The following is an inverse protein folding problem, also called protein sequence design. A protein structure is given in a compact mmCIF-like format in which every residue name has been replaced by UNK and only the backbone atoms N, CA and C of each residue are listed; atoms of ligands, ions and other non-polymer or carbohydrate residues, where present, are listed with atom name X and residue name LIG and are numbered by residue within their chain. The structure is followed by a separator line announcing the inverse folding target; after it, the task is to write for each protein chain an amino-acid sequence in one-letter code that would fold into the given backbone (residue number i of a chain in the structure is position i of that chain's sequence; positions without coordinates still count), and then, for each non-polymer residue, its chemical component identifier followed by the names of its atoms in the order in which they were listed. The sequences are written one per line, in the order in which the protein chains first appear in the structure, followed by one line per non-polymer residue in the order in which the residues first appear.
data_IF_045937038409
#
_entry.id   IF_045937038409
#
_cell.length_a   1.000
_cell.length_b   1.000
_cell.length_c   1.000
_cell.angle_alpha   90.00
_cell.angle_beta   90.00
_cell.angle_gamma   90.00
#
_symmetry.space_group_name_H-M   'P 1'
#
loop_
_entity.id
_entity.type
_entity.pdbx_description
1 polymer ?
#
# COMPACT_ATOMS: atom_id res chain seq x y z
N UNK A 1 -5.45 -15.11 -22.07
CA UNK A 1 -6.28 -16.57 -22.83
C UNK A 1 -7.86 -16.24 -21.91
N UNK A 2 -8.55 -16.78 -22.83
CA UNK A 2 -10.22 -17.18 -22.85
C UNK A 2 -9.93 -18.32 -21.83
N UNK A 3 -11.30 -18.13 -20.88
CA UNK A 3 -11.64 -18.64 -19.96
C UNK A 3 -12.79 -18.19 -19.35
N UNK A 4 -13.89 -18.90 -18.29
CA UNK A 4 -15.18 -19.49 -19.09
C UNK A 4 -15.93 -18.89 -19.26
N UNK A 5 -17.01 -19.76 -19.96
CA UNK A 5 -18.13 -19.20 -20.97
C UNK A 5 -19.27 -18.27 -19.86
N UNK A 6 -18.92 -17.58 -19.01
CA UNK A 6 -20.07 -16.87 -18.52
C UNK A 6 -19.71 -15.25 -18.13
N UNK A 7 -18.96 -14.39 -18.68
CA UNK A 7 -18.81 -13.33 -18.22
C UNK A 7 -18.24 -13.17 -16.67
N UNK A 8 -17.65 -13.65 -16.35
CA UNK A 8 -17.50 -13.23 -14.70
C UNK A 8 -15.92 -12.28 -15.09
N UNK A 9 -15.93 -11.54 -14.58
CA UNK A 9 -14.55 -10.71 -14.35
C UNK A 9 -13.85 -11.08 -13.18
N UNK A 10 -12.49 -11.08 -13.64
CA UNK A 10 -11.53 -12.33 -12.00
C UNK A 10 -10.30 -11.15 -12.08
N UNK A 11 -9.41 -10.67 -11.41
CA UNK A 11 -8.46 -10.19 -10.80
C UNK A 11 -7.17 -10.96 -11.62
N UNK A 12 -6.61 -11.11 -12.40
CA UNK A 12 -5.97 -11.82 -12.80
C UNK A 12 -4.53 -12.36 -11.76
N UNK A 13 -4.42 -11.92 -11.03
CA UNK A 13 -2.81 -11.16 -10.27
C UNK A 13 -3.87 -12.16 -8.66
N UNK A 14 -4.99 -11.77 -8.62
CA UNK A 14 -5.57 -12.63 -7.47
C UNK A 14 -5.88 -14.21 -7.80
N UNK A 15 -6.80 -14.65 -8.74
CA UNK A 15 -6.52 -15.89 -9.95
C UNK A 15 -5.56 -16.80 -9.73
N UNK A 16 -4.40 -15.62 -9.84
CA UNK A 16 -3.11 -17.12 -9.80
C UNK A 16 -2.48 -17.21 -8.23
N UNK A 17 -2.40 -16.03 -7.72
CA UNK A 17 -2.21 -16.14 -6.28
C UNK A 17 -3.06 -17.19 -5.90
N UNK A 18 -4.35 -17.40 -5.92
CA UNK A 18 -5.12 -18.20 -4.81
C UNK A 18 -5.29 -19.63 -5.91
N UNK A 19 -4.55 -19.73 -7.27
CA UNK A 19 -4.18 -20.96 -7.63
C UNK A 19 -2.82 -21.45 -6.80
N UNK A 20 -2.06 -20.55 -6.93
CA UNK A 20 -0.40 -21.43 -6.25
C UNK A 20 -0.67 -21.85 -5.11
N UNK A 21 -1.10 -20.53 -3.99
CA UNK A 21 -1.08 -20.84 -2.75
C UNK A 21 -2.01 -22.05 -2.54
N UNK A 22 -3.33 -22.63 -3.15
CA UNK A 22 -3.82 -23.66 -3.35
C UNK A 22 -3.19 -24.89 -3.35
N UNK A 23 -2.47 -25.31 -4.30
CA UNK A 23 -1.40 -25.99 -4.72
C UNK A 23 -0.30 -25.78 -3.72
N UNK A 24 0.19 -25.22 -2.97
CA UNK A 24 1.02 -25.09 -2.25
C UNK A 24 0.55 -25.64 -0.29
N UNK A 25 -0.75 -25.65 -0.47
CA UNK A 25 -1.53 -26.62 0.80
C UNK A 25 -1.95 -27.29 0.45
N UNK A 26 -1.77 -28.25 1.28
CA UNK A 26 -2.55 -29.89 1.19
C UNK A 26 -4.13 -29.54 2.42
N UNK A 27 -5.29 -29.53 1.66
CA UNK A 27 -6.48 -29.34 2.93
C UNK A 27 -7.65 -28.96 1.92
N UNK A 28 -8.82 -28.99 2.44
CA UNK A 28 -10.18 -28.81 1.72
C UNK A 28 -10.59 -27.73 0.57
N UNK A 29 -9.33 -27.27 0.13
CA UNK A 29 -9.09 -26.20 -0.47
C UNK A 29 -8.05 -26.59 -1.92
N UNK A 30 -7.06 -27.36 -1.48
CA UNK A 30 -6.02 -27.71 -1.98
C UNK A 30 -6.54 -29.42 -2.68
N UNK A 31 -5.45 -29.35 -3.68
CA UNK A 31 -4.77 -30.49 -4.32
C UNK A 31 -5.31 -32.39 -3.46
N UNK A 32 -5.94 -32.60 -4.10
CA UNK A 32 -6.19 -34.09 -3.35
C UNK A 32 -5.39 -34.85 -2.59
N UNK A 33 -5.58 -35.74 -1.68
CA UNK A 33 -4.72 -36.50 -1.28
C UNK A 33 -3.42 -37.42 -2.38
N UNK A 34 -4.60 -37.68 -3.50
CA UNK A 34 -3.60 -38.72 -4.33
C UNK A 34 -2.92 -37.36 -5.65
N UNK A 35 -3.34 -36.32 -5.14
CA UNK A 35 -2.20 -35.35 -6.12
C UNK A 35 -0.96 -35.71 -6.09
N UNK A 36 -0.06 -35.77 -7.16
CA UNK A 36 1.14 -35.68 -6.91
C UNK A 36 2.27 -34.42 -5.87
N UNK A 37 3.13 -34.97 -5.33
CA UNK A 37 3.78 -34.11 -4.37
C UNK A 37 4.59 -33.31 -5.91
N UNK A 38 4.28 -32.06 -5.69
CA UNK A 38 5.37 -30.84 -5.90
C UNK A 38 6.95 -31.02 -5.84
N UNK A 39 7.84 -31.42 -6.61
CA UNK A 39 9.22 -31.26 -6.18
C UNK A 39 9.56 -30.07 -5.54
N UNK A 40 10.74 -30.20 -5.03
CA UNK A 40 11.49 -28.69 -4.31
C UNK A 40 11.47 -27.49 -5.62
N UNK A 41 11.92 -27.87 -6.68
CA UNK A 41 12.12 -27.13 -7.93
C UNK A 41 11.07 -26.63 -8.03
N UNK A 42 9.42 -27.20 -8.41
CA UNK A 42 8.41 -26.61 -8.83
C UNK A 42 7.75 -25.69 -7.26
N UNK A 43 8.41 -26.17 -6.28
CA UNK A 43 7.61 -25.02 -5.01
C UNK A 43 8.68 -24.05 -5.21
N UNK A 44 9.75 -23.88 -5.65
CA UNK A 44 10.80 -22.98 -5.29
C UNK A 44 10.33 -21.63 -6.44
N UNK A 45 9.72 -22.52 -7.83
CA UNK A 45 9.43 -21.41 -8.74
C UNK A 45 7.56 -20.80 -8.65
N UNK A 46 6.92 -21.85 -8.02
CA UNK A 46 6.01 -21.18 -7.08
C UNK A 46 5.89 -20.17 -6.54
N UNK A 47 6.29 -20.00 -5.25
CA UNK A 47 6.81 -18.92 -4.38
C UNK A 47 7.41 -17.86 -5.12
N UNK A 48 8.26 -18.02 -6.19
CA UNK A 48 8.97 -17.03 -6.76
C UNK A 48 7.84 -16.67 -7.92
N UNK A 49 6.95 -17.32 -8.59
CA UNK A 49 5.80 -16.53 -9.32
C UNK A 49 5.07 -15.72 -8.51
N UNK A 50 4.45 -15.93 -7.05
CA UNK A 50 4.16 -15.76 -6.15
C UNK A 50 4.20 -14.08 -5.99
N UNK A 51 5.81 -14.63 -5.57
CA UNK A 51 6.38 -12.83 -5.47
C UNK A 51 6.51 -11.98 -6.86
N UNK A 52 6.47 -12.83 -7.87
CA UNK A 52 6.46 -11.99 -9.07
C UNK A 52 5.29 -11.12 -8.99
N UNK A 53 3.44 -11.95 -8.84
CA UNK A 53 2.51 -11.42 -9.19
C UNK A 53 2.29 -10.51 -7.64
N UNK A 54 3.10 -10.43 -6.93
CA UNK A 54 2.56 -9.39 -5.90
C UNK A 54 3.39 -7.98 -6.33
N UNK A 55 4.24 -7.76 -7.51
CA UNK A 55 5.40 -7.55 -7.93
C UNK A 55 4.82 -6.83 -9.32
N UNK A 56 3.54 -6.94 -9.72
CA UNK A 56 2.85 -6.40 -10.98
C UNK A 56 2.29 -5.02 -11.17
N UNK A 57 2.92 -4.32 -11.66
CA UNK A 57 1.80 -2.90 -11.51
C UNK A 57 1.60 -1.94 -12.92
N UNK A 58 0.55 -1.27 -13.55
CA UNK A 58 -0.07 -0.50 -14.10
C UNK A 58 0.60 -0.76 -15.72
N UNK A 59 1.65 -1.11 -16.21
CA UNK A 59 2.25 -0.72 -17.47
C UNK A 59 2.12 -2.23 -18.21
N UNK A 60 1.57 -3.39 -17.73
CA UNK A 60 1.95 -4.68 -18.52
C UNK A 60 0.34 -5.27 -18.47
N UNK A 61 0.06 -5.04 -17.51
CA UNK A 61 -2.21 -4.91 -17.47
C UNK A 61 -2.46 -3.77 -18.56
N UNK A 62 -3.42 -3.76 -19.44
CA UNK A 62 -3.54 -3.06 -20.14
C UNK A 62 -4.47 -1.80 -19.44
N UNK A 63 -5.36 -1.12 -20.36
CA UNK A 63 -5.78 0.67 -19.79
C UNK A 63 -7.18 0.11 -19.13
N UNK A 64 -7.17 -0.27 -17.85
CA UNK A 64 -8.49 -0.34 -17.30
C UNK A 64 -8.40 0.79 -16.31
N UNK A 65 -9.47 1.63 -16.39
CA UNK A 65 -9.36 2.86 -15.88
C UNK A 65 -10.45 2.67 -14.59
N UNK A 66 -9.62 2.94 -13.55
CA UNK A 66 -10.77 2.47 -12.58
C UNK A 66 -11.28 2.88 -11.39
N UNK A 67 -11.93 4.17 -12.49
CA UNK A 67 -12.61 5.51 -12.20
C UNK A 67 -14.06 5.16 -12.83
N UNK A 68 -14.90 5.54 -11.68
CA UNK A 68 -16.48 5.02 -12.01
C UNK A 68 -16.87 6.25 -12.31
N UNK A 69 -17.57 6.74 -13.02
CA UNK A 69 -18.13 7.51 -13.91
C UNK A 69 -19.49 7.84 -13.47
N UNK A 70 -20.61 8.80 -13.88
CA UNK A 70 -22.03 9.56 -13.68
C UNK A 70 -22.33 9.75 -15.16
N UNK A 71 -23.74 9.69 -15.44
CA UNK A 71 -24.00 10.41 -16.94
C UNK A 71 -24.78 11.28 -15.79
N UNK A 72 -24.65 12.42 -16.39
CA UNK A 72 -25.37 13.69 -16.28
C UNK A 72 -26.18 14.54 -16.97
N UNK A 73 -27.46 14.37 -17.48
CA UNK A 73 -28.24 15.05 -18.32
C UNK A 73 -27.50 15.61 -19.16
N UNK A 74 -27.75 15.28 -20.83
CA UNK A 74 -28.56 16.51 -21.89
C UNK A 74 -27.72 17.75 -21.79
N UNK A 75 -26.41 17.91 -21.85
CA UNK A 75 -25.78 18.89 -23.11
C UNK A 75 -23.69 17.95 -23.17
N UNK A 76 -23.35 18.14 -23.70
CA UNK A 76 -22.22 17.79 -23.71
C UNK A 76 -20.97 18.19 -22.72
N UNK A 77 -21.10 17.86 -21.46
CA UNK A 77 -20.34 18.14 -20.53
C UNK A 77 -19.41 17.10 -20.39
N UNK A 78 -18.17 17.66 -20.01
CA UNK A 78 -17.22 16.62 -19.39
C UNK A 78 -17.71 15.81 -18.72
N UNK A 79 -16.94 14.64 -19.10
CA UNK A 79 -17.21 13.21 -18.39
C UNK A 79 -16.98 13.52 -17.12
N UNK A 80 -17.26 13.40 -15.57
CA UNK A 80 -17.12 13.54 -14.10
C UNK A 80 -16.86 12.30 -13.88
N UNK A 81 -15.79 12.15 -12.72
CA UNK A 81 -15.37 10.92 -12.42
C UNK A 81 -15.11 11.00 -10.58
N UNK A 82 -15.72 9.72 -9.90
CA UNK A 82 -15.69 9.90 -8.53
C UNK A 82 -14.34 9.49 -8.03
N UNK A 83 -13.76 10.42 -7.10
CA UNK A 83 -12.33 10.25 -6.81
C UNK A 83 -11.71 9.13 -6.28
N UNK A 84 -10.59 8.52 -6.89
CA UNK A 84 -9.50 7.78 -5.95
C UNK A 84 -9.60 7.79 -4.48
N UNK A 85 -9.08 9.11 -4.25
CA UNK A 85 -8.17 9.15 -2.99
C UNK A 85 -9.07 10.72 -3.01
N UNK A 86 -8.69 11.52 -1.77
CA UNK A 86 -8.70 12.63 -1.59
C UNK A 86 -7.54 13.87 -1.58
N UNK A 87 -6.44 13.14 -1.82
CA UNK A 87 -5.24 13.89 -1.87
C UNK A 87 -5.43 14.94 -2.92
N UNK A 88 -6.14 14.58 -4.25
CA UNK A 88 -6.12 15.83 -5.30
C UNK A 88 -6.87 17.22 -4.84
N UNK A 89 -8.11 16.92 -4.10
CA UNK A 89 -8.42 18.39 -3.48
C UNK A 89 -7.65 19.04 -2.58
N UNK A 90 -6.62 18.53 -2.15
CA UNK A 90 -5.88 19.52 -1.17
C UNK A 90 -4.70 19.86 -1.84
N UNK A 91 -4.57 19.12 -3.32
CA UNK A 91 -3.45 19.90 -4.09
C UNK A 91 -3.99 21.17 -4.61
N UNK A 92 -5.28 20.65 -5.26
CA UNK A 92 -5.76 21.70 -6.00
C UNK A 92 -5.71 23.03 -5.62
N UNK A 93 -6.32 22.60 -4.05
CA UNK A 93 -6.29 24.13 -3.04
C UNK A 93 -4.95 24.48 -2.35
N UNK A 94 -3.64 24.11 -2.56
CA UNK A 94 -2.65 24.90 -1.74
C UNK A 94 -2.01 26.04 -2.16
N UNK A 95 -2.33 26.92 -2.82
CA UNK A 95 -2.35 28.46 -2.48
C UNK A 95 -2.88 28.68 -1.52
N UNK A 96 -4.41 28.24 -0.96
CA UNK A 96 -5.25 29.31 -0.21
C UNK A 96 -4.59 28.05 1.11
N UNK A 97 -4.38 26.89 1.31
CA UNK A 97 -3.40 26.19 2.43
C UNK A 97 -2.07 26.53 2.84
N UNK A 98 -1.33 27.18 1.50
CA UNK A 98 0.01 28.34 1.44
C UNK A 98 -0.25 28.89 2.78
N UNK A 99 -1.09 30.39 1.79
CA UNK A 99 -1.80 31.11 2.47
C UNK A 99 -2.17 31.08 3.96
N UNK A 100 -2.98 30.15 4.41
CA UNK A 100 -3.74 30.07 5.68
C UNK A 100 -2.69 29.81 6.77
N UNK A 101 -1.44 29.42 6.35
CA UNK A 101 0.17 29.56 6.47
C UNK A 101 0.97 30.29 6.95
N UNK A 102 0.31 31.52 6.53
CA UNK A 102 1.07 32.93 5.92
C UNK A 102 2.45 32.38 5.24
N UNK A 103 2.25 31.71 4.49
CA UNK A 103 3.36 31.46 3.42
C UNK A 103 4.45 30.91 3.83
N UNK A 104 4.60 30.05 5.13
CA UNK A 104 5.30 29.56 5.75
C UNK A 104 5.46 27.85 5.76
N UNK A 105 6.65 27.30 5.27
CA UNK A 105 6.62 25.86 5.54
C UNK A 105 7.54 25.53 6.92
N UNK A 106 7.35 24.15 7.51
CA UNK A 106 6.46 23.08 6.66
C UNK A 106 5.22 23.65 6.85
N UNK A 107 4.01 22.63 6.47
CA UNK A 107 2.67 22.49 6.75
C UNK A 107 2.20 21.63 6.90
N UNK A 108 0.79 20.92 7.26
CA UNK A 108 0.37 19.74 6.50
C UNK A 108 -1.47 19.94 6.54
N UNK A 109 -2.07 19.59 5.16
CA UNK A 109 -3.30 19.76 5.55
C UNK A 109 -3.68 18.29 5.39
N UNK A 110 -5.09 17.87 5.80
CA UNK A 110 -5.72 16.46 6.27
C UNK A 110 -7.21 16.65 5.93
N UNK A 111 -7.52 15.50 5.14
CA UNK A 111 -8.63 15.49 4.77
C UNK A 111 -9.21 13.74 5.19
N UNK A 112 -10.64 13.98 5.58
CA UNK A 112 -11.13 12.64 5.92
C UNK A 112 -12.53 12.79 5.10
N UNK A 113 -12.62 11.57 4.32
CA UNK A 113 -13.70 11.29 3.00
C UNK A 113 -14.32 10.42 2.61
N UNK A 114 -15.05 10.08 1.97
CA UNK A 114 -14.68 8.89 1.11
C UNK A 114 -14.51 8.94 -0.28
N UNK A 115 -13.88 7.75 -0.63
CA UNK A 115 -12.91 7.46 -1.66
C UNK A 115 -14.02 6.09 -2.60
N UNK A 116 -13.58 6.04 -3.58
CA UNK A 116 -14.42 5.24 -4.93
C UNK A 116 -13.41 4.09 -5.60
N UNK A 117 -13.25 3.09 -5.51
CA UNK A 117 -12.41 2.50 -6.26
C UNK A 117 -13.00 1.29 -7.05
N UNK A 118 -12.84 1.71 -8.64
CA UNK A 118 -13.80 0.20 -9.40
C UNK A 118 -13.39 -1.39 -9.11
N UNK A 119 -13.28 -1.58 -7.69
CA UNK A 119 -12.69 -3.33 -8.03
C UNK A 119 -13.88 -4.21 -8.58
N UNK A 120 -12.56 -4.58 -9.26
CA UNK A 120 -13.31 -5.71 -10.37
C UNK A 120 -14.23 -7.02 -9.82
N UNK A 121 -13.53 -7.58 -8.32
CA UNK A 121 -13.55 -8.75 -7.60
C UNK A 121 -13.99 -8.71 -5.91
N UNK A 122 -14.62 -8.03 -5.15
CA UNK A 122 -14.22 -7.82 -4.29
C UNK A 122 -14.69 -8.79 -3.43
N UNK A 123 -13.39 -9.53 -3.09
CA UNK A 123 -13.67 -11.06 -2.16
C UNK A 123 -13.69 -11.24 -0.89
N UNK A 124 -12.87 -10.01 -0.16
CA UNK A 124 -12.48 -10.25 0.72
C UNK A 124 -13.13 -9.59 1.86
N UNK A 125 -14.45 -9.35 1.60
CA UNK A 125 -15.27 -8.14 3.21
C UNK A 125 -14.66 -6.82 3.13
N UNK A 126 -14.67 -6.28 4.00
CA UNK A 126 -14.12 -5.10 4.65
C UNK A 126 -13.25 -4.71 3.55
N UNK A 127 -12.17 -5.67 3.26
CA UNK A 127 -10.80 -5.22 3.30
C UNK A 127 -10.35 -4.74 1.76
N UNK A 128 -11.71 -4.89 1.03
CA UNK A 128 -11.67 -4.28 -0.55
C UNK A 128 -13.33 -4.09 -0.57
N UNK A 129 -13.71 -3.06 -0.83
CA UNK A 129 -14.54 -2.58 -1.02
C UNK A 129 -14.59 -1.28 -2.27
N UNK A 130 -15.59 -0.61 -2.51
CA UNK A 130 -15.56 -0.19 -3.97
C UNK A 130 -15.57 1.24 -3.43
N UNK A 131 -16.12 1.46 -2.19
CA UNK A 131 -16.44 2.97 -1.68
C UNK A 131 -15.94 2.12 -0.03
N UNK A 132 -15.22 3.41 0.67
CA UNK A 132 -14.35 3.94 1.75
C UNK A 132 -13.90 5.12 2.13
N UNK A 133 -14.08 4.82 3.81
CA UNK A 133 -13.33 6.48 4.46
C UNK A 133 -11.97 5.93 4.13
N UNK A 134 -11.60 7.29 3.62
CA UNK A 134 -9.60 7.69 3.86
C UNK A 134 -9.64 8.71 5.11
N UNK A 135 -8.48 8.98 5.04
CA UNK A 135 -8.10 9.70 6.23
C UNK A 135 -6.61 9.82 5.70
N UNK A 136 -6.53 10.47 5.06
CA UNK A 136 -4.97 11.25 4.28
C UNK A 136 -4.50 12.60 4.98
N UNK A 137 -3.50 12.43 4.55
CA UNK A 137 -2.76 13.77 5.31
C UNK A 137 -1.68 14.00 3.95
N UNK A 138 -1.44 15.44 3.67
CA UNK A 138 -0.82 15.91 2.73
C UNK A 138 0.28 16.85 4.05
N UNK A 139 1.56 16.34 3.58
CA UNK A 139 2.66 16.90 4.98
C UNK A 139 3.32 17.59 3.68
N UNK A 140 3.21 19.08 3.30
CA UNK A 140 4.17 19.89 2.59
C UNK A 140 5.47 20.20 3.47
N UNK A 141 6.45 20.20 2.85
CA UNK A 141 8.00 20.37 3.84
C UNK A 141 9.23 20.66 2.23
N UNK A 142 9.82 21.84 3.11
CA UNK A 142 11.46 21.65 2.15
C UNK A 142 12.35 20.78 2.64
N UNK A 143 12.85 20.31 1.14
CA UNK A 143 13.29 19.22 1.33
C UNK A 143 15.02 19.21 2.19
N UNK A 144 15.07 20.41 2.11
CA UNK A 144 16.32 20.85 2.62
C UNK A 144 16.76 20.89 4.16
N UNK A 145 15.03 21.34 4.84
CA UNK A 145 15.39 21.50 6.43
C UNK A 145 15.29 20.10 6.78
N UNK A 146 15.85 19.95 8.47
CA UNK A 146 15.96 19.14 8.69
C UNK A 146 14.71 19.34 9.52
N UNK A 147 13.59 18.21 10.26
CA UNK A 147 12.45 17.72 11.17
C UNK A 147 12.21 18.36 12.22
N UNK A 148 11.84 19.78 12.52
CA UNK A 148 11.89 20.04 14.54
C UNK A 148 11.84 18.77 14.70
N UNK A 149 10.51 17.83 14.79
CA UNK A 149 10.47 16.98 15.96
C UNK A 149 10.79 15.64 15.38
N UNK A 150 11.68 15.61 14.85
CA UNK A 150 12.45 14.05 14.58
C UNK A 150 12.64 13.33 16.46
N UNK A 151 13.51 14.73 16.75
CA UNK A 151 14.08 14.38 17.81
C UNK A 151 12.72 13.35 19.04
N UNK A 152 11.11 13.60 18.75
CA UNK A 152 10.18 12.73 19.63
C UNK A 152 10.57 11.56 19.33
N UNK A 153 11.08 10.85 17.75
CA UNK A 153 10.98 9.93 17.70
C UNK A 153 12.11 9.21 17.32
N UNK A 154 13.28 9.45 17.60
CA UNK A 154 14.83 9.41 17.04
C UNK A 154 15.04 8.10 17.54
N UNK A 155 14.63 7.29 18.88
CA UNK A 155 14.63 6.46 19.75
C UNK A 155 13.93 5.36 19.59
N UNK A 156 12.54 5.62 18.90
CA UNK A 156 11.86 4.71 18.61
C UNK A 156 12.47 3.95 18.15
N UNK A 157 11.86 2.47 18.07
CA UNK A 157 12.04 1.23 17.23
C UNK A 157 10.87 0.93 16.62
N UNK A 158 11.59 0.46 15.36
CA UNK A 158 10.48 -0.05 13.91
C UNK A 158 10.40 -1.31 13.51
N UNK A 159 9.41 -1.90 13.39
CA UNK A 159 9.31 -3.48 12.68
C UNK A 159 9.96 -3.37 11.09
N UNK A 160 10.79 -2.63 10.46
CA UNK A 160 11.17 -2.27 9.33
C UNK A 160 11.45 -4.19 8.29
N UNK A 161 10.98 -3.60 7.26
CA UNK A 161 11.34 -4.58 6.25
C UNK A 161 11.75 -3.81 4.98
N UNK A 162 13.13 -4.26 4.83
CA UNK A 162 13.68 -3.05 3.57
C UNK A 162 13.59 -3.78 2.63
N UNK A 163 13.77 -3.31 1.32
CA UNK A 163 13.85 -3.40 0.07
C UNK A 163 14.35 -4.76 -0.50
N UNK A 164 15.92 -4.97 0.40
CA UNK A 164 16.20 -6.08 0.01
C UNK A 164 15.59 -7.37 0.39
N UNK A 165 15.68 -8.08 -0.69
CA UNK A 165 15.13 -9.82 -0.66
C UNK A 165 15.78 -10.80 0.26
N UNK A 166 15.40 -10.42 1.70
CA UNK A 166 15.88 -11.53 2.33
C UNK A 166 15.21 -13.15 2.82
N UNK A 167 15.76 -13.75 2.87
CA UNK A 167 14.84 -15.36 3.05
C UNK A 167 14.32 -14.97 4.91
N UNK A 168 13.44 -15.60 4.58
CA UNK A 168 12.01 -15.41 5.80
C UNK A 168 12.72 -15.24 7.11
N UNK A 169 13.76 -16.08 7.59
CA UNK A 169 14.51 -15.83 9.03
C UNK A 169 15.12 -14.39 9.21
N UNK A 170 15.45 -14.07 7.93
CA UNK A 170 16.11 -12.76 7.97
C UNK A 170 15.18 -11.20 7.97
N UNK A 171 14.16 -11.61 7.65
CA UNK A 171 12.90 -9.73 6.94
C UNK A 171 13.00 -9.60 7.84
N UNK A 172 12.65 -9.34 9.22
CA UNK A 172 12.46 -9.01 10.89
C UNK A 172 13.98 -8.25 11.71
N UNK A 173 14.15 -7.00 11.14
CA UNK A 173 15.26 -6.36 12.30
C UNK A 173 14.36 -5.25 12.44
N UNK A 174 14.06 -4.91 13.86
CA UNK A 174 13.43 -3.78 14.93
C UNK A 174 14.47 -3.10 14.31
N UNK A 175 14.68 -2.03 14.53
CA UNK A 175 15.27 -1.04 14.05
C UNK A 175 14.72 0.49 14.53
N UNK A 176 16.01 1.06 15.10
CA UNK A 176 15.69 2.43 15.68
C UNK A 176 15.52 3.66 14.66
N UNK A 177 14.49 4.19 14.83
CA UNK A 177 14.09 5.16 13.20
C UNK A 177 15.54 6.42 13.26
N UNK A 178 16.08 6.61 14.03
CA UNK A 178 17.29 7.64 14.55
C UNK A 178 18.65 6.92 13.60
N UNK A 179 18.80 5.61 13.74
CA UNK A 179 19.53 4.34 12.96
C UNK A 179 19.31 4.10 11.09
N UNK A 180 18.08 3.95 11.39
CA UNK A 180 16.98 4.08 10.12
C UNK A 180 17.56 5.43 8.99
N UNK A 181 17.07 6.51 9.40
CA UNK A 181 17.13 7.59 8.62
C UNK A 181 18.66 7.98 8.59
N UNK A 182 19.60 7.50 9.40
CA UNK A 182 21.14 7.62 9.05
C UNK A 182 22.13 6.82 8.63
N UNK A 183 21.25 5.89 8.45
CA UNK A 183 21.92 4.89 7.27
C UNK A 183 21.26 4.54 5.70
N UNK A 184 20.29 5.64 5.89
CA UNK A 184 19.59 6.09 4.51
C UNK A 184 18.78 4.96 3.99
N UNK A 185 17.81 3.69 5.01
CA UNK A 185 17.09 2.58 4.53
C UNK A 185 16.02 4.00 5.10
N UNK A 186 15.40 4.79 5.50
CA UNK A 186 14.36 6.00 5.57
C UNK A 186 14.96 7.07 5.23
N UNK A 187 14.72 7.88 3.67
CA UNK A 187 15.33 8.70 2.74
C UNK A 187 15.48 10.12 4.15
N UNK A 188 14.24 10.66 4.76
CA UNK A 188 15.12 11.62 5.71
C UNK A 188 13.75 11.62 7.08
N UNK A 189 14.28 12.43 7.85
CA UNK A 189 13.76 12.56 9.12
C UNK A 189 12.50 12.98 9.03
N UNK A 190 11.85 13.76 8.20
CA UNK A 190 10.29 13.42 7.83
C UNK A 190 9.70 12.76 8.08
N UNK A 191 10.05 11.65 7.01
CA UNK A 191 9.72 10.46 6.57
C UNK A 191 9.66 9.61 7.52
N UNK A 192 10.86 9.41 8.28
CA UNK A 192 11.22 8.82 10.10
C UNK A 192 9.82 9.25 10.68
N UNK A 193 9.90 10.60 11.01
CA UNK A 193 8.79 11.11 12.15
C UNK A 193 7.38 9.93 11.79
N UNK A 194 6.87 10.86 10.44
CA UNK A 194 5.74 10.41 10.26
C UNK A 194 5.53 8.75 10.67
N UNK A 195 6.26 7.24 9.72
CA UNK A 195 6.25 6.25 9.86
C UNK A 195 6.45 6.09 11.42
N UNK A 196 6.58 6.58 12.40
CA UNK A 196 7.30 6.57 13.54
C UNK A 196 5.92 7.12 14.29
N UNK A 197 5.09 8.13 14.29
CA UNK A 197 4.05 8.56 14.03
C UNK A 197 2.18 7.45 13.83
N UNK A 198 2.63 6.61 12.88
CA UNK A 198 1.58 6.10 12.07
C UNK A 198 1.68 4.88 13.16
N UNK A 199 3.24 4.39 13.75
CA UNK A 199 3.30 3.21 14.81
C UNK A 199 2.64 3.30 15.83
N UNK A 200 3.12 4.50 16.39
CA UNK A 200 2.32 4.67 17.59
C UNK A 200 0.50 5.00 17.02
N UNK A 201 -0.09 5.40 16.57
CA UNK A 201 -1.44 6.25 16.39
C UNK A 201 -1.74 4.31 16.37
N UNK A 202 -1.20 3.46 15.37
CA UNK A 202 -1.95 2.10 15.35
C UNK A 202 -1.73 1.23 16.54
N UNK A 203 -0.58 1.64 17.74
CA UNK A 203 -0.44 1.23 18.50
C UNK A 203 -1.69 1.68 19.83
N UNK A 204 -1.96 2.96 19.62
CA UNK A 204 -2.87 3.94 20.72
C UNK A 204 -4.11 3.02 19.97
N UNK A 205 -4.56 2.67 18.98
CA UNK A 205 -6.22 2.30 18.70
C UNK A 205 -5.77 0.48 18.55
N UNK A 206 -5.00 -0.04 19.26
CA UNK A 206 -4.96 -0.97 20.19
C UNK A 206 -4.70 -2.26 18.95
N UNK A 207 -3.42 -1.82 17.60
CA UNK A 207 -2.83 -2.97 17.21
C UNK A 207 -2.25 -3.59 17.82
N UNK A 208 -2.26 -5.24 17.86
CA UNK A 208 -0.82 -5.82 18.09
C UNK A 208 0.24 -5.74 17.52
N UNK A 209 1.25 -5.48 17.84
CA UNK A 209 2.75 -4.93 17.80
C UNK A 209 3.55 -6.29 17.29
N UNK A 210 3.15 -7.29 17.36
CA UNK A 210 3.40 -8.75 16.94
C UNK A 210 3.29 -8.73 15.36
N UNK A 211 1.63 -8.20 15.28
CA UNK A 211 1.33 -8.40 14.04
C UNK A 211 1.09 -7.13 13.30
N UNK A 212 2.18 -6.04 13.02
CA UNK A 212 2.54 -4.70 12.45
C UNK A 212 3.93 -5.12 12.19
N UNK A 213 3.94 -4.57 10.69
CA UNK A 213 5.71 -4.25 10.16
C UNK A 213 5.31 -3.22 9.32
N UNK A 214 6.31 -2.43 8.78
CA UNK A 214 6.35 -1.40 8.17
C UNK A 214 7.31 -2.55 6.25
N UNK A 215 6.74 -2.16 5.17
CA UNK A 215 6.84 -2.68 4.50
C UNK A 215 7.91 -1.57 3.51
N UNK A 216 8.50 -1.40 3.06
CA UNK A 216 9.33 -0.64 2.04
C UNK A 216 8.84 -1.26 0.44
N UNK A 217 8.56 -0.24 -0.02
CA UNK A 217 8.17 -0.58 -1.32
C UNK A 217 9.89 -0.40 -2.39
N UNK A 218 9.93 -1.50 -3.26
CA UNK A 218 11.02 -1.67 -4.72
C UNK A 218 10.51 -0.57 -5.71
N UNK A 219 11.79 -0.22 -6.07
CA UNK A 219 11.98 0.22 -7.42
C UNK A 219 10.51 0.92 -8.42
N UNK A 220 10.21 -0.76 -8.62
CA UNK A 220 9.46 -1.11 -9.84
C UNK A 220 7.98 -1.34 -9.21
N UNK A 221 7.57 -1.59 -7.86
CA UNK A 221 5.99 -1.54 -7.12
C UNK A 221 5.95 -0.12 -6.79
N UNK A 222 6.78 1.10 -6.77
CA UNK A 222 5.83 2.59 -6.74
C UNK A 222 5.31 3.14 -7.43
N UNK A 223 4.57 3.78 -6.77
CA UNK A 223 3.19 4.63 -7.00
C UNK A 223 3.97 5.61 -8.30
N UNK A 224 3.63 6.12 -9.56
CA UNK A 224 4.25 6.84 -10.32
C UNK A 224 4.79 8.08 -10.52
N UNK A 225 4.39 8.63 -9.12
CA UNK A 225 4.61 10.01 -8.18
C UNK A 225 5.45 9.77 -7.00
N UNK A 226 5.83 8.76 -6.76
CA UNK A 226 6.99 8.42 -5.46
C UNK A 226 8.42 8.90 -5.61
N UNK A 227 8.67 9.57 -4.32
CA UNK A 227 10.16 8.78 -4.44
C UNK A 227 10.59 8.02 -3.13
N UNK A 228 10.30 7.65 -2.02
CA UNK A 228 9.94 6.53 -1.57
C UNK A 228 8.91 6.36 -0.77
N UNK A 229 8.48 4.95 -0.50
CA UNK A 229 7.16 4.64 0.15
C UNK A 229 7.25 3.57 1.47
N UNK A 230 6.43 3.35 2.43
CA UNK A 230 6.37 2.80 3.14
C UNK A 230 4.85 2.45 3.67
N UNK A 231 5.06 1.16 3.53
CA UNK A 231 3.23 0.60 4.11
C UNK A 231 3.59 0.22 5.60
N UNK A 232 2.55 0.67 6.38
CA UNK A 232 2.67 -0.49 7.69
C UNK A 232 1.16 -1.19 7.07
N UNK A 233 1.70 -2.57 7.54
CA UNK A 233 0.65 -3.69 6.89
C UNK A 233 0.49 -4.73 8.31
N UNK A 234 -0.94 -5.14 8.31
CA UNK A 234 -1.21 -5.80 9.82
C UNK A 234 -1.27 -7.60 9.12
N UNK A 235 -0.77 -8.24 10.09
CA UNK A 235 -0.94 -9.72 10.00
C UNK A 235 -2.80 -9.94 9.99
N UNK A 236 -3.74 -10.39 9.28
CA UNK A 236 -4.50 -10.80 9.52
C UNK A 236 -4.75 -12.17 9.01
N UNK A 237 -5.81 -12.88 9.05
CA UNK A 237 -6.50 -13.92 8.27
C UNK A 237 -6.58 -14.42 6.85
N UNK A 238 -6.58 -12.93 5.89
CA UNK A 238 -5.98 -13.16 5.02
C UNK A 238 -4.38 -12.57 4.69
N UNK A 239 -3.59 -12.80 5.70
CA UNK A 239 -2.08 -12.70 5.17
C UNK A 239 -1.51 -11.18 5.49
N UNK A 240 -0.98 -10.76 5.17
CA UNK A 240 -0.06 -9.27 5.50
C UNK A 240 -1.04 -8.55 4.36
N UNK A 241 -1.85 -7.31 5.27
CA UNK A 241 -2.37 -6.38 4.21
C UNK A 241 -2.00 -4.63 4.39
N UNK A 242 -1.78 -4.24 3.58
CA UNK A 242 -1.62 -2.81 3.67
C UNK A 242 -2.78 -2.05 4.69
N UNK A 243 -2.82 -0.88 5.46
CA UNK A 243 -3.56 -0.50 6.12
C UNK A 243 -3.46 0.98 6.13
N UNK A 244 -2.27 1.27 6.49
CA UNK A 244 -1.56 3.06 5.81
C UNK A 244 -0.42 3.02 4.60
N UNK A 245 -0.71 3.52 3.85
CA UNK A 245 0.60 3.94 3.29
C UNK A 245 1.35 5.46 3.23
N UNK A 246 2.72 5.11 3.46
CA UNK A 246 3.19 6.55 4.02
C UNK A 246 4.09 6.85 2.48
N UNK A 247 3.90 7.83 1.87
CA UNK A 247 4.37 8.11 0.26
C UNK A 247 5.37 9.58 0.21
N UNK A 248 6.26 9.31 0.25
CA UNK A 248 7.60 10.93 -0.35
C UNK A 248 7.22 10.67 -1.85
N UNK A 249 6.45 11.82 -2.19
CA UNK A 249 6.09 12.77 -3.58
C UNK A 249 6.85 13.15 -3.88
#
# INVERSE_FOLDING_TARGET
MQGPCQGEYLRADHLIKGVLESRLTRGAKGPSKDSPKLDESTISEYNDILAKIDDYSGSELGDFDQTAGYPESRRAAAPIYLRPNTTQGQFINFKKLLNYNQSSMPFASANIGKSYRNEISPKSGRLRVRKFLMAEIEHYVDPKKKYPRFVEVGEIELPLIGRRRLPARQRRRPMIVGRAVKSKIIENETLGYIVARIMLFLLNVRVDSSKLRFKQYMANEMAHHACGCWDAELLTSYGWIECVGCTLR
#
